data_IF_099415927776
#
_entry.id   IF_099415927776
#
_cell.length_a   1.000
_cell.length_b   1.000
_cell.length_c   1.000
_cell.angle_alpha   90.00
_cell.angle_beta   90.00
_cell.angle_gamma   90.00
#
_symmetry.space_group_name_H-M   'P 1'
#
loop_
_entity.id
_entity.type
_entity.pdbx_description
1 polymer ?
#
# COMPACT_ATOMS: atom_id res chain seq x y z
N UNK A 1 18.97 -5.75 14.13
CA UNK A 1 18.38 -6.18 12.91
C UNK A 1 17.29 -5.12 12.30
N UNK A 2 17.40 -4.59 10.99
CA UNK A 2 16.01 -3.85 10.52
C UNK A 2 15.20 -3.94 9.79
N UNK A 3 14.06 -3.21 10.36
CA UNK A 3 12.74 -3.73 9.97
C UNK A 3 11.52 -2.65 10.56
N UNK A 4 10.30 -2.75 10.71
CA UNK A 4 8.91 -1.58 10.89
C UNK A 4 9.26 -1.52 12.13
N UNK A 5 9.42 -0.45 12.97
CA UNK A 5 9.02 0.21 13.98
C UNK A 5 7.81 0.87 14.43
N UNK A 6 7.30 1.59 13.60
CA UNK A 6 6.16 2.70 13.75
C UNK A 6 5.46 2.68 12.08
N UNK A 7 3.96 2.73 11.94
CA UNK A 7 3.68 3.50 10.29
C UNK A 7 2.51 4.44 11.33
N UNK A 8 2.66 5.78 10.38
CA UNK A 8 1.17 6.79 10.49
C UNK A 8 0.90 7.17 9.00
N UNK A 9 0.13 7.25 8.89
CA UNK A 9 -1.58 7.81 7.96
C UNK A 9 -1.52 8.55 7.68
N UNK A 10 -1.53 9.40 6.43
CA UNK A 10 -2.84 10.48 6.29
C UNK A 10 -3.86 10.42 5.26
N UNK A 11 -5.17 10.39 5.34
CA UNK A 11 -6.17 10.45 4.69
C UNK A 11 -6.62 11.62 4.47
N UNK A 12 -6.95 12.17 3.22
CA UNK A 12 -7.48 13.60 3.08
C UNK A 12 -9.10 13.11 3.40
N UNK A 13 -9.10 14.72 3.80
CA UNK A 13 -10.60 15.10 4.35
C UNK A 13 -11.79 15.44 2.86
N UNK A 14 -11.31 15.31 1.75
CA UNK A 14 -12.52 15.15 0.98
C UNK A 14 -13.36 13.91 0.92
N UNK A 15 -14.35 13.42 -0.10
CA UNK A 15 -15.07 12.83 0.20
C UNK A 15 -16.04 12.52 -0.78
N UNK A 16 -16.18 11.51 -1.76
CA UNK A 16 -17.09 10.76 -2.70
C UNK A 16 -17.99 10.17 -1.98
N UNK A 17 -19.34 10.41 -1.91
CA UNK A 17 -20.53 9.10 -1.94
C UNK A 17 -20.36 8.15 -2.77
N UNK A 18 -19.75 7.44 -2.44
CA UNK A 18 -19.71 5.69 -3.53
C UNK A 18 -21.06 5.83 -4.26
N UNK A 19 -21.81 5.80 -3.11
CA UNK A 19 -23.31 4.75 -3.33
C UNK A 19 -24.20 5.94 -4.23
N UNK A 20 -24.11 7.36 -4.28
CA UNK A 20 -24.45 8.15 -4.88
C UNK A 20 -24.15 8.24 -6.04
N UNK A 21 -22.34 8.16 -6.63
CA UNK A 21 -21.60 8.22 -7.53
C UNK A 21 -22.17 6.84 -8.16
N UNK A 22 -22.00 5.71 -7.36
CA UNK A 22 -23.15 4.67 -8.20
C UNK A 22 -24.32 4.62 -8.67
N UNK A 23 -25.26 5.27 -8.93
CA UNK A 23 -26.41 5.55 -9.33
C UNK A 23 -26.51 6.12 -10.58
N UNK A 24 -25.40 7.12 -11.43
CA UNK A 24 -24.98 7.33 -12.42
C UNK A 24 -24.63 6.10 -13.39
N UNK A 25 -24.13 5.21 -12.73
CA UNK A 25 -23.73 3.98 -13.31
C UNK A 25 -24.69 2.10 -13.38
N UNK A 26 -26.23 2.97 -13.23
CA UNK A 26 -27.05 2.01 -12.91
C UNK A 26 -26.70 0.81 -11.86
N UNK A 27 -26.05 1.06 -10.82
CA UNK A 27 -25.53 0.58 -9.58
C UNK A 27 -26.46 0.75 -8.27
N UNK A 28 -26.86 0.19 -7.18
CA UNK A 28 -27.22 0.00 -6.64
C UNK A 28 -26.00 0.03 -5.08
N UNK A 29 -26.65 0.44 -3.59
CA UNK A 29 -25.95 0.51 -2.78
C UNK A 29 -25.51 -1.26 -2.43
N UNK A 30 -26.36 -2.25 -2.48
CA UNK A 30 -25.58 -3.59 -2.48
C UNK A 30 -24.36 -3.78 -3.85
N UNK A 31 -24.38 -3.54 -4.93
CA UNK A 31 -22.97 -3.49 -5.65
C UNK A 31 -21.95 -3.00 -5.10
N UNK A 32 -22.20 -1.37 -4.41
CA UNK A 32 -20.98 -0.74 -4.18
C UNK A 32 -20.67 -1.44 -3.01
N UNK A 33 -21.90 -2.10 -1.55
CA UNK A 33 -21.01 -2.57 -0.46
C UNK A 33 -19.92 -3.79 -1.04
N UNK A 34 -21.21 -4.87 -1.68
CA UNK A 34 -20.86 -5.83 -2.04
C UNK A 34 -19.50 -6.60 -2.67
N UNK A 35 -19.49 -5.48 -4.14
CA UNK A 35 -18.49 -5.77 -4.82
C UNK A 35 -17.40 -4.63 -5.01
N UNK A 36 -17.64 -3.24 -4.65
CA UNK A 36 -16.71 -2.55 -4.36
C UNK A 36 -15.55 -2.37 -2.72
N UNK A 37 -16.58 -2.88 -2.22
CA UNK A 37 -16.29 -2.79 -0.13
C UNK A 37 -16.30 -1.64 0.27
N UNK A 38 -16.39 -0.08 -0.02
CA UNK A 38 -16.54 0.67 0.01
C UNK A 38 -17.62 1.96 0.19
N UNK A 39 -18.64 2.32 0.83
CA UNK A 39 -19.27 3.41 0.66
C UNK A 39 -19.16 5.00 0.42
N UNK A 40 -17.50 4.98 0.73
CA UNK A 40 -16.82 6.53 0.50
C UNK A 40 -15.54 6.20 0.38
N UNK A 41 -15.37 7.38 -1.12
CA UNK A 41 -13.70 7.28 -1.06
C UNK A 41 -13.19 8.42 -0.86
N UNK A 42 -11.97 8.50 -0.44
CA UNK A 42 -10.80 9.68 0.13
C UNK A 42 -10.65 9.99 -1.11
N UNK A 43 -10.29 11.58 -1.25
CA UNK A 43 -10.10 12.09 -2.50
C UNK A 43 -9.21 13.58 -1.84
N UNK A 44 -8.31 13.63 -2.64
CA UNK A 44 -7.30 14.97 -1.95
C UNK A 44 -7.57 16.03 -2.45
N UNK A 45 -7.82 17.49 -1.67
CA UNK A 45 -8.03 18.31 -2.25
C UNK A 45 -7.02 18.91 -3.75
N UNK A 46 -7.77 19.98 -4.94
CA UNK A 46 -7.54 19.79 -5.99
C UNK A 46 -6.03 20.69 -6.26
N UNK A 47 -5.72 21.26 -4.55
CA UNK A 47 -4.18 22.06 -4.60
C UNK A 47 -3.41 21.43 -4.07
N UNK A 48 -3.88 19.93 -3.69
CA UNK A 48 -2.86 19.35 -2.71
C UNK A 48 -1.66 18.27 -4.16
N UNK A 49 -0.73 17.64 -4.06
CA UNK A 49 0.21 17.34 -4.82
C UNK A 49 0.73 16.02 -3.97
N UNK A 50 1.36 14.58 -4.28
CA UNK A 50 1.42 13.81 -3.78
C UNK A 50 2.22 14.43 -2.77
N UNK A 51 3.43 14.60 -3.13
CA UNK A 51 4.14 15.52 -1.83
C UNK A 51 3.82 16.26 -0.47
N UNK A 52 2.60 16.56 -1.22
CA UNK A 52 1.73 17.27 0.27
C UNK A 52 1.15 16.24 1.20
N UNK A 53 0.84 15.06 0.28
CA UNK A 53 0.31 13.90 1.48
C UNK A 53 1.54 13.17 2.00
N UNK A 54 2.33 12.94 1.21
CA UNK A 54 3.53 12.46 1.69
C UNK A 54 3.75 12.92 3.00
N UNK A 55 3.98 14.21 2.89
CA UNK A 55 4.61 15.26 3.64
C UNK A 55 3.25 15.14 4.81
N UNK A 56 2.34 15.49 4.89
CA UNK A 56 1.45 14.99 6.45
C UNK A 56 1.21 13.40 6.55
N UNK A 57 1.67 12.45 6.39
CA UNK A 57 2.01 11.10 6.89
C UNK A 57 3.12 11.17 7.27
N UNK A 58 3.99 11.99 7.00
CA UNK A 58 5.55 11.72 7.87
C UNK A 58 5.13 12.85 9.12
N UNK A 59 4.81 13.77 8.84
CA UNK A 59 4.20 14.74 10.01
C UNK A 59 3.75 13.85 11.08
N UNK A 60 2.88 13.17 10.46
CA UNK A 60 2.21 12.51 11.36
C UNK A 60 2.31 11.39 12.34
N UNK A 61 3.50 10.63 11.16
CA UNK A 61 4.85 10.02 12.17
C UNK A 61 5.56 10.28 12.84
N UNK A 62 6.14 11.41 12.88
CA UNK A 62 7.21 11.94 13.56
C UNK A 62 6.06 12.85 15.05
N UNK A 63 4.61 13.00 15.04
CA UNK A 63 3.52 13.21 16.08
C UNK A 63 3.86 12.10 16.71
N UNK A 64 3.15 10.85 16.02
CA UNK A 64 3.21 9.71 16.83
C UNK A 64 4.56 9.32 17.61
N UNK A 65 5.75 9.19 17.21
CA UNK A 65 6.78 8.75 17.86
C UNK A 65 7.59 9.94 18.57
N UNK A 66 7.81 10.30 19.19
CA UNK A 66 8.29 11.25 19.76
C UNK A 66 9.98 11.64 20.10
N UNK A 67 10.48 9.97 20.22
CA UNK A 67 11.72 9.65 19.74
C UNK A 67 12.55 9.63 18.27
N UNK A 68 11.62 9.88 17.47
CA UNK A 68 12.29 10.06 16.11
C UNK A 68 11.87 11.74 16.00
N UNK A 69 13.56 12.06 15.37
CA UNK A 69 13.35 13.48 15.14
C UNK A 69 13.65 13.87 13.48
N UNK A 70 13.51 14.65 12.94
CA UNK A 70 13.98 14.66 11.41
C UNK A 70 15.27 14.76 10.98
N UNK A 71 16.11 15.11 12.43
CA UNK A 71 17.56 14.59 12.22
C UNK A 71 18.48 13.51 12.28
N UNK A 72 17.60 12.27 12.55
CA UNK A 72 17.78 11.18 12.78
C UNK A 72 17.38 10.49 11.29
N UNK A 73 16.39 11.01 10.60
CA UNK A 73 16.39 10.04 9.71
C UNK A 73 17.62 10.41 8.24
N UNK A 74 17.95 8.96 7.41
CA UNK A 74 19.17 9.14 6.35
C UNK A 74 19.16 8.41 5.35
N UNK A 75 17.36 8.36 5.44
CA UNK A 75 17.06 7.62 3.78
C UNK A 75 15.23 7.99 3.88
N UNK A 76 15.05 8.43 2.68
CA UNK A 76 13.50 8.87 2.23
C UNK A 76 13.50 8.02 0.92
N UNK A 77 12.35 6.84 0.46
CA UNK A 77 11.84 6.46 -0.08
C UNK A 77 10.55 6.78 -0.55
N UNK A 78 9.97 7.04 -1.59
CA UNK A 78 8.68 7.28 -1.86
C UNK A 78 8.09 6.02 -2.93
N UNK A 79 7.40 5.42 -2.09
CA UNK A 79 6.88 4.74 -3.85
C UNK A 79 5.46 5.24 -4.09
N UNK A 80 5.40 5.62 -5.18
CA UNK A 80 4.48 6.37 -6.19
C UNK A 80 4.80 6.20 -7.89
N UNK A 81 3.63 5.67 -8.24
CA UNK A 81 3.46 6.17 -9.77
C UNK A 81 2.99 7.36 -10.32
N UNK A 82 2.71 7.82 -9.00
CA UNK A 82 1.89 9.28 -9.32
C UNK A 82 2.44 10.65 -8.63
N UNK A 83 3.73 10.18 -8.97
CA UNK A 83 4.45 12.17 -8.54
C UNK A 83 4.13 13.29 -9.32
N UNK A 84 4.86 14.66 -8.00
CA UNK A 84 4.23 15.46 -8.70
C UNK A 84 4.40 15.81 -10.35
N UNK A 85 3.81 16.53 -10.52
CA UNK A 85 4.36 17.43 -12.31
C UNK A 85 4.26 16.26 -12.81
N UNK A 86 5.09 16.64 -13.62
CA UNK A 86 5.55 15.28 -14.86
C UNK A 86 6.51 14.47 -14.40
N UNK A 87 7.23 14.25 -13.38
CA UNK A 87 7.71 13.09 -12.49
C UNK A 87 9.21 13.92 -12.53
N UNK A 88 9.43 15.09 -12.58
CA UNK A 88 10.61 15.67 -12.62
C UNK A 88 10.50 17.00 -11.79
N UNK A 89 11.07 16.79 -10.52
CA UNK A 89 12.09 16.43 -10.15
C UNK A 89 11.67 15.23 -9.13
N UNK A 90 12.35 13.87 -8.63
CA UNK A 90 11.67 12.93 -8.11
C UNK A 90 10.85 13.72 -6.87
N UNK A 91 9.39 13.03 -6.63
CA UNK A 91 8.55 13.19 -5.50
C UNK A 91 9.28 13.14 -4.01
N UNK A 92 10.71 12.30 -3.67
CA UNK A 92 11.02 12.21 -2.73
C UNK A 92 12.47 13.66 -1.72
N UNK A 93 12.48 14.02 -2.89
CA UNK A 93 13.66 15.21 -2.83
C UNK A 93 12.49 16.33 -2.57
N UNK A 94 11.35 15.91 -3.30
CA UNK A 94 10.08 17.86 -2.59
C UNK A 94 9.64 17.28 -1.41
N UNK A 95 9.66 16.26 -0.90
CA UNK A 95 9.03 15.84 0.44
C UNK A 95 10.07 16.22 1.49
N UNK A 96 11.31 15.73 0.99
CA UNK A 96 12.60 16.04 1.96
C UNK A 96 12.61 17.47 2.62
N UNK A 97 12.13 18.36 1.60
CA UNK A 97 11.94 19.84 1.76
C UNK A 97 10.77 20.42 2.52
N UNK A 98 9.74 20.00 1.93
CA UNK A 98 8.67 20.10 2.88
C UNK A 98 8.07 19.54 4.35
N UNK A 99 9.48 18.77 4.56
CA UNK A 99 9.15 18.14 5.71
C UNK A 99 10.27 18.80 6.85
N UNK A 100 11.49 19.35 6.34
CA UNK A 100 12.54 19.59 6.85
C UNK A 100 13.30 18.46 6.80
N UNK A 101 13.65 17.47 6.19
CA UNK A 101 14.78 16.68 6.74
C UNK A 101 16.00 16.66 6.08
N UNK A 102 17.32 16.58 6.61
CA UNK A 102 18.68 16.84 6.43
C UNK A 102 18.78 16.80 4.93
N UNK A 103 19.78 17.72 4.09
CA UNK A 103 20.21 17.78 2.43
C UNK A 103 21.29 16.67 2.72
N UNK A 104 21.19 15.95 3.72
CA UNK A 104 23.05 14.85 3.37
C UNK A 104 22.32 13.15 4.18
N UNK A 105 21.29 13.16 3.63
CA UNK A 105 20.30 11.62 3.01
C UNK A 105 19.97 11.60 1.65
N UNK A 106 20.15 10.26 1.99
CA UNK A 106 19.39 9.76 0.94
C UNK A 106 17.79 9.64 0.12
N UNK A 107 17.55 10.52 -0.98
CA UNK A 107 15.97 10.12 -1.49
C UNK A 107 16.17 9.76 -3.02
N UNK A 108 15.06 9.03 -2.38
CA UNK A 108 15.00 8.34 -4.24
C UNK A 108 13.46 7.68 -4.34
N UNK A 109 12.71 8.05 -5.66
CA UNK A 109 10.84 7.24 -5.77
C UNK A 109 11.11 5.60 -6.24
N UNK A 110 10.42 4.77 -5.53
CA UNK A 110 10.36 3.67 -6.26
C UNK A 110 8.84 3.65 -7.04
N UNK A 111 9.22 3.38 -8.20
CA UNK A 111 7.56 3.43 -9.69
C UNK A 111 6.81 2.47 -9.53
N UNK A 112 6.78 1.74 -8.02
CA UNK A 112 5.41 0.61 -8.28
C UNK A 112 4.09 1.19 -7.68
N UNK A 113 3.16 0.61 -7.90
CA UNK A 113 1.96 0.69 -7.27
C UNK A 113 1.30 -0.30 -6.24
N UNK A 114 0.58 -1.30 -6.60
CA UNK A 114 -0.55 -2.29 -5.22
C UNK A 114 0.64 -2.96 -4.63
N UNK A 115 2.19 -3.65 -4.98
CA UNK A 115 2.85 -4.40 -4.58
C UNK A 115 3.71 -3.05 -4.26
N UNK A 116 3.60 -2.18 -4.13
CA UNK A 116 5.13 -1.60 -4.16
C UNK A 116 5.58 -1.12 -2.23
N UNK A 117 4.74 -1.72 -1.57
CA UNK A 117 4.86 -1.34 0.02
C UNK A 117 6.08 -2.38 0.09
N UNK A 118 5.28 -3.39 -0.40
CA UNK A 118 6.19 -4.98 -0.14
C UNK A 118 7.61 -4.75 -0.35
N UNK A 119 7.59 -4.51 -2.09
CA UNK A 119 9.07 -4.30 -2.61
C UNK A 119 9.70 -3.21 -1.83
N UNK A 120 8.87 -2.17 -1.47
CA UNK A 120 9.65 -0.91 -1.15
C UNK A 120 10.57 -1.29 0.83
N UNK A 121 9.44 -2.14 1.12
CA UNK A 121 10.23 -2.45 2.56
C UNK A 121 11.59 -3.28 2.24
N UNK A 122 11.64 -3.82 1.35
CA UNK A 122 12.99 -4.70 1.15
C UNK A 122 13.76 -3.90 0.35
N UNK A 123 13.66 -2.83 -0.27
CA UNK A 123 14.64 -1.70 -1.24
C UNK A 123 15.10 -1.28 0.00
N UNK A 124 14.12 -0.37 0.64
CA UNK A 124 15.15 0.80 1.81
C UNK A 124 15.83 -0.43 2.74
N UNK A 125 15.30 -1.71 3.33
CA UNK A 125 16.10 -2.38 4.22
C UNK A 125 17.44 -2.83 3.72
N UNK A 126 17.41 -3.19 2.22
CA UNK A 126 18.70 -3.67 1.68
C UNK A 126 19.84 -2.18 1.66
N UNK A 127 18.93 -1.30 1.27
CA UNK A 127 19.65 0.14 0.87
C UNK A 127 20.58 0.46 2.49
N UNK A 128 19.46 0.66 3.58
CA UNK A 128 20.09 1.18 4.81
C UNK A 128 20.89 0.04 5.27
N UNK A 129 21.14 -1.14 4.92
CA UNK A 129 21.95 -2.10 5.40
C UNK A 129 23.37 -2.27 4.28
N UNK A 130 23.20 -1.80 3.11
CA UNK A 130 24.43 -1.80 1.99
C UNK A 130 25.17 -0.58 2.90
N UNK A 131 25.05 0.46 3.27
CA UNK A 131 25.03 1.58 3.16
C UNK A 131 25.37 2.11 4.71
N UNK A 132 25.03 0.86 5.47
CA UNK A 132 25.53 1.45 7.09
C UNK A 132 24.26 2.38 8.18
N UNK A 133 22.80 2.45 7.17
CA UNK A 133 22.09 3.33 7.58
C UNK A 133 21.58 2.86 8.89
N UNK A 134 20.88 3.55 9.53
CA UNK A 134 19.96 2.89 11.16
C UNK A 134 18.32 3.28 11.42
N UNK A 135 18.34 4.51 10.55
CA UNK A 135 17.19 5.36 10.14
C UNK A 135 16.34 5.70 9.02
N UNK A 136 15.51 4.95 8.31
CA UNK A 136 14.67 5.29 6.95
C UNK A 136 13.02 5.50 7.35
N UNK A 137 12.40 6.54 6.31
CA UNK A 137 11.34 6.50 6.00
C UNK A 137 10.59 5.76 4.95
N UNK A 138 9.72 5.07 4.96
CA UNK A 138 9.44 4.25 3.26
C UNK A 138 7.94 5.09 3.51
N UNK A 139 7.85 5.62 2.39
CA UNK A 139 6.14 6.54 2.30
C UNK A 139 5.95 5.88 1.26
N UNK A 140 4.65 5.50 0.95
CA UNK A 140 3.41 5.14 -0.33
C UNK A 140 2.56 6.20 -0.30
N UNK A 141 2.50 6.77 -1.32
CA UNK A 141 1.34 7.69 -1.33
C UNK A 141 1.21 6.97 -3.69
N UNK A 142 0.12 7.00 -3.31
CA UNK A 142 -0.31 6.95 -5.23
C UNK A 142 -2.16 7.29 -4.98
N UNK A 143 -2.25 8.91 -5.29
CA UNK A 143 -3.42 9.38 -5.79
C UNK A 143 -3.97 9.61 -6.95
N UNK A 144 -4.83 8.30 -7.06
CA UNK A 144 -5.68 7.57 -8.49
C UNK A 144 -6.17 8.78 -8.82
N UNK A 145 -6.51 9.69 -8.06
CA UNK A 145 -7.59 10.84 -8.73
C UNK A 145 -6.92 11.86 -9.88
N UNK A 146 -5.81 11.92 -9.87
CA UNK A 146 -4.80 12.50 -10.53
C UNK A 146 -5.28 11.99 -12.12
N UNK A 147 -5.68 10.64 -12.23
CA UNK A 147 -5.50 9.95 -13.27
C UNK A 147 -6.75 9.43 -14.42
N UNK A 148 -7.79 9.55 -12.82
CA UNK A 148 -8.58 8.97 -13.40
C UNK A 148 -10.31 9.74 -14.34
N UNK A 149 -10.66 9.03 -14.60
CA UNK A 149 -11.35 9.45 -15.28
C UNK A 149 -13.13 9.19 -14.59
N UNK A 150 -13.48 10.20 -14.35
CA UNK A 150 -15.18 9.84 -13.34
C UNK A 150 -16.10 9.27 -14.15
N UNK A 151 -15.67 8.95 -15.26
CA UNK A 151 -17.05 8.57 -15.73
C UNK A 151 -16.74 7.42 -16.25
N UNK A 152 -15.69 6.28 -15.82
CA UNK A 152 -15.35 5.36 -16.24
C UNK A 152 -15.95 4.44 -15.18
N UNK A 153 -16.85 3.60 -14.94
CA UNK A 153 -17.39 3.00 -14.03
C UNK A 153 -16.44 1.73 -13.24
N UNK A 154 -15.50 1.30 -14.15
CA UNK A 154 -14.73 0.05 -13.78
C UNK A 154 -13.37 0.38 -12.85
N UNK A 155 -13.71 1.73 -12.92
CA UNK A 155 -12.05 2.22 -12.22
C UNK A 155 -13.03 3.55 -11.22
N UNK A 156 -13.41 4.51 -10.93
CA UNK A 156 -14.01 5.94 -10.62
C UNK A 156 -14.92 5.15 -9.40
N UNK A 157 -15.33 4.08 -9.05
CA UNK A 157 -15.97 3.50 -8.07
C UNK A 157 -15.06 2.68 -6.77
N UNK A 158 -13.60 2.40 -7.65
CA UNK A 158 -12.77 1.68 -6.56
C UNK A 158 -11.85 2.36 -5.41
N UNK A 159 -10.99 3.58 -6.32
CA UNK A 159 -9.96 4.33 -6.32
C UNK A 159 -9.92 5.48 -4.93
N UNK A 160 -9.21 5.53 -3.93
CA UNK A 160 -9.48 6.94 -3.31
C UNK A 160 -7.79 6.61 -2.83
N UNK A 161 -7.27 8.23 -2.31
CA UNK A 161 -6.26 9.21 -1.93
C UNK A 161 -5.70 8.69 -0.86
N UNK A 162 -4.84 8.29 -0.10
CA UNK A 162 -3.73 8.15 1.25
C UNK A 162 -2.69 7.81 0.63
N UNK A 163 -1.92 8.43 1.81
CA UNK A 163 -0.89 8.27 1.86
C UNK A 163 -0.13 7.79 3.31
N UNK A 164 0.99 6.91 3.78
CA UNK A 164 1.66 6.00 4.61
C UNK A 164 2.83 6.52 5.10
N UNK A 165 3.49 7.02 6.13
CA UNK A 165 5.09 6.65 6.45
C UNK A 165 5.45 5.51 7.17
N UNK A 166 5.89 4.79 7.11
CA UNK A 166 6.44 3.91 7.92
C UNK A 166 7.85 4.47 8.32
N UNK A 167 8.38 4.25 9.40
CA UNK A 167 9.48 4.29 10.35
C UNK A 167 10.25 2.74 9.98
N UNK A 168 11.46 2.55 9.16
CA UNK A 168 12.25 1.31 9.42
C UNK A 168 13.64 1.87 10.05
N UNK A 169 14.05 1.29 10.90
CA UNK A 169 14.92 0.90 11.51
C UNK A 169 15.57 -0.30 12.66
N UNK A 170 16.91 0.04 13.12
CA UNK A 170 17.15 -0.46 14.42
C UNK A 170 16.08 -1.36 15.41
N UNK A 171 15.96 -2.63 15.77
CA UNK A 171 15.13 -2.85 16.76
C UNK A 171 13.77 -2.76 16.71
N UNK A 172 12.90 -3.78 15.45
CA UNK A 172 11.80 -3.28 15.06
C UNK A 172 11.12 -3.68 16.05
N UNK A 173 9.58 -3.60 15.54
CA UNK A 173 8.25 -4.12 16.36
C UNK A 173 8.11 -4.95 15.27
N UNK A 174 8.04 -5.31 14.28
CA UNK A 174 8.11 -6.15 13.18
C UNK A 174 9.12 -6.59 12.47
N UNK A 175 9.84 -7.89 12.31
CA UNK A 175 10.88 -7.57 11.23
C UNK A 175 10.40 -8.40 10.10
N UNK A 176 11.37 -8.18 9.13
CA UNK A 176 10.95 -7.99 7.77
C UNK A 176 11.89 -9.85 7.66
N UNK A 177 10.98 -10.68 7.31
CA UNK A 177 11.36 -12.32 7.40
C UNK A 177 11.13 -12.83 5.88
N UNK A 178 11.24 -13.48 5.29
CA UNK A 178 11.13 -13.96 3.70
C UNK A 178 9.93 -13.52 3.25
N UNK A 179 10.65 -13.12 1.87
CA UNK A 179 9.65 -12.59 0.52
C UNK A 179 10.02 -13.10 -0.55
N UNK A 180 8.92 -13.37 -1.51
CA UNK A 180 9.27 -13.40 -2.44
C UNK A 180 8.74 -12.40 -3.12
N UNK A 181 8.99 -12.66 -4.82
CA UNK A 181 8.41 -11.25 -5.64
C UNK A 181 8.14 -11.56 -7.22
N UNK A 182 7.52 -11.00 -8.08
CA UNK A 182 7.03 -11.62 -9.39
C UNK A 182 6.34 -10.44 -10.06
N UNK A 183 6.62 -10.89 -11.49
CA UNK A 183 6.13 -10.06 -12.38
C UNK A 183 5.61 -10.48 -13.76
N UNK A 184 4.66 -9.94 -14.51
CA UNK A 184 4.57 -10.86 -15.69
C UNK A 184 3.90 -9.56 -16.58
N UNK A 185 4.96 -9.42 -17.71
CA UNK A 185 4.41 -8.08 -18.56
C UNK A 185 3.49 -8.47 -19.22
N UNK A 186 3.34 -9.54 -19.28
CA UNK A 186 2.48 -10.02 -20.55
C UNK A 186 0.70 -9.39 -19.80
N UNK A 187 0.84 -8.63 -19.30
CA UNK A 187 -0.90 -8.75 -18.25
C UNK A 187 -0.63 -6.77 -18.26
N UNK A 188 0.14 -6.66 -19.00
CA UNK A 188 0.66 -4.85 -19.04
C UNK A 188 -0.23 -3.81 -19.06
N UNK A 189 -1.18 -4.74 -20.31
CA UNK A 189 -2.71 -3.53 -20.56
C UNK A 189 -3.77 -4.11 -19.79
N UNK A 190 -3.65 -4.67 -18.46
CA UNK A 190 -4.50 -5.37 -17.51
C UNK A 190 -4.74 -3.62 -16.99
N UNK A 191 -3.92 -3.07 -16.19
CA UNK A 191 -3.78 -1.86 -16.07
C UNK A 191 -2.94 -1.07 -16.04
N UNK A 192 -3.26 0.19 -16.96
CA UNK A 192 -2.18 0.79 -18.15
C UNK A 192 -3.00 2.25 -17.93
N UNK A 193 -1.97 3.27 -18.13
CA UNK A 193 -2.69 4.70 -18.34
C UNK A 193 -2.07 5.03 -20.11
N UNK A 194 -3.59 5.53 -20.52
CA UNK A 194 -3.37 5.49 -21.46
C UNK A 194 -4.37 7.21 -21.48
N UNK A 195 -3.60 8.12 -22.86
CA UNK A 195 -3.69 9.90 -22.87
C UNK A 195 -4.19 10.31 -21.28
N UNK A 196 -3.03 9.69 -20.16
CA UNK A 196 -3.45 10.79 -19.25
C UNK A 196 -4.56 10.07 -18.06
N UNK A 197 -5.28 8.95 -19.01
CA UNK A 197 -5.93 8.55 -17.97
C UNK A 197 -5.60 6.78 -17.49
N UNK A 198 -6.25 6.51 -16.51
CA UNK A 198 -6.31 5.33 -15.51
C UNK A 198 -7.56 4.02 -16.84
N UNK A 199 -6.59 3.06 -16.99
CA UNK A 199 -7.57 1.87 -17.65
C UNK A 199 -7.56 0.60 -16.85
N UNK A 200 -8.70 0.10 -16.56
CA UNK A 200 -8.64 -1.75 -15.85
C UNK A 200 -9.38 -2.39 -16.76
N UNK A 201 -9.21 -3.66 -17.07
CA UNK A 201 -9.25 -4.96 -17.13
C UNK A 201 -10.03 -5.76 -16.34
N UNK A 202 -11.31 -5.02 -14.90
CA UNK A 202 -11.56 -5.59 -14.30
C UNK A 202 -11.53 -7.32 -14.16
N UNK A 203 -11.83 -7.95 -14.73
CA UNK A 203 -11.64 -9.57 -15.25
C UNK A 203 -10.86 -10.05 -15.05
N UNK A 204 -9.47 -9.79 -15.51
CA UNK A 204 -8.39 -9.64 -15.84
C UNK A 204 -7.54 -10.19 -14.61
N UNK A 205 -7.61 -8.69 -13.68
CA UNK A 205 -7.35 -8.28 -12.23
C UNK A 205 -7.46 -9.41 -11.04
N UNK A 206 -8.82 -9.38 -11.74
CA UNK A 206 -9.28 -10.30 -10.91
C UNK A 206 -9.32 -11.74 -10.72
N UNK A 207 -8.93 -12.63 -12.00
CA UNK A 207 -8.34 -13.66 -12.39
C UNK A 207 -7.19 -14.29 -11.72
N UNK A 208 -6.07 -13.03 -12.03
CA UNK A 208 -4.69 -13.13 -11.72
C UNK A 208 -4.73 -13.03 -10.18
N UNK A 209 -5.42 -12.16 -9.17
CA UNK A 209 -5.28 -12.21 -8.01
C UNK A 209 -5.89 -13.81 -7.50
N UNK A 210 -7.04 -14.14 -7.68
CA UNK A 210 -7.78 -15.02 -7.34
C UNK A 210 -6.77 -16.55 -7.81
N UNK A 211 -5.71 -16.45 -8.65
CA UNK A 211 -5.16 -18.02 -9.24
C UNK A 211 -3.58 -17.73 -8.54
N UNK A 212 -3.20 -16.63 -8.64
CA UNK A 212 -1.98 -16.39 -8.46
C UNK A 212 -1.16 -15.91 -6.98
N UNK A 213 -2.18 -15.39 -5.90
CA UNK A 213 -1.70 -14.88 -5.14
C UNK A 213 -1.80 -16.17 -3.79
N UNK A 214 -2.75 -16.91 -3.47
CA UNK A 214 -2.34 -18.10 -2.56
C UNK A 214 -1.28 -18.93 -3.02
N UNK A 215 -1.04 -19.35 -3.67
CA UNK A 215 0.24 -20.42 -3.85
C UNK A 215 1.68 -19.53 -3.63
N UNK A 216 1.46 -18.25 -4.24
CA UNK A 216 2.64 -17.26 -3.98
C UNK A 216 2.83 -16.91 -2.29
N UNK A 217 1.83 -16.81 -1.70
CA UNK A 217 1.65 -16.69 -0.44
C UNK A 217 2.32 -18.41 0.50
N UNK A 218 1.51 -19.15 0.00
CA UNK A 218 2.23 -20.67 0.35
C UNK A 218 3.58 -20.51 0.18
N UNK A 219 4.42 -20.31 -0.49
CA UNK A 219 5.62 -20.42 -1.06
C UNK A 219 6.90 -19.49 -0.06
N UNK A 220 6.40 -18.44 0.46
CA UNK A 220 6.96 -17.21 1.13
C UNK A 220 6.43 -17.97 2.78
N UNK A 221 5.58 -18.67 3.02
CA UNK A 221 5.56 -19.37 4.28
C UNK A 221 5.97 -20.09 4.85
N UNK A 222 6.21 -21.15 3.73
CA UNK A 222 7.06 -22.49 3.87
C UNK A 222 8.90 -21.97 3.76
N UNK A 223 9.10 -20.72 3.39
CA UNK A 223 10.46 -20.51 3.64
C UNK A 223 10.62 -20.02 4.99
N UNK A 224 9.71 -19.51 5.52
CA UNK A 224 9.77 -19.01 7.07
C UNK A 224 9.29 -19.94 7.99
N UNK A 225 9.02 -21.28 7.66
CA UNK A 225 8.48 -22.27 8.18
C UNK A 225 7.22 -22.61 8.84
N UNK A 226 6.73 -21.60 8.24
CA UNK A 226 4.98 -21.49 8.24
C UNK A 226 4.42 -22.00 7.45
N UNK A 227 3.03 -21.96 7.74
CA UNK A 227 2.21 -22.50 6.78
C UNK A 227 0.12 -21.95 6.86
N UNK A 228 -0.16 -21.97 5.95
CA UNK A 228 -1.56 -21.21 5.88
C UNK A 228 -2.18 -21.49 7.43
N UNK A 229 -2.02 -22.12 7.89
CA UNK A 229 -3.20 -22.72 9.36
C UNK A 229 -2.10 -21.95 10.71
N UNK A 230 -0.88 -21.85 10.62
CA UNK A 230 -0.26 -20.89 11.50
C UNK A 230 0.14 -19.61 11.46
N UNK A 231 -0.52 -18.87 10.27
CA UNK A 231 -0.73 -17.43 10.52
C UNK A 231 -1.38 -16.85 11.24
N UNK A 232 -1.20 -15.70 11.76
CA UNK A 232 -2.14 -15.06 12.93
C UNK A 232 -3.28 -14.37 11.99
N UNK A 233 -2.27 -13.51 10.99
CA UNK A 233 -3.46 -12.42 10.28
C UNK A 233 -2.79 -12.55 8.34
N UNK A 234 -3.31 -12.54 7.24
CA UNK A 234 -3.23 -12.07 6.15
C UNK A 234 -3.92 -10.58 5.64
N UNK A 235 -2.57 -9.80 5.53
CA UNK A 235 -2.49 -8.04 5.34
C UNK A 235 -2.43 -8.06 4.11
N UNK A 236 -3.51 -8.89 2.59
CA UNK A 236 -3.87 -8.17 1.62
C UNK A 236 -4.13 -6.58 1.35
N UNK A 237 -3.57 -6.54 -0.37
CA UNK A 237 -4.03 -5.56 -0.65
C UNK A 237 -5.50 -5.60 -1.05
N UNK A 238 -5.85 -4.20 -0.76
CA UNK A 238 -7.39 -4.31 -0.43
C UNK A 238 -7.72 -3.09 -2.03
N UNK A 239 -7.47 -4.71 -3.07
CA UNK A 239 -8.06 -4.08 -4.12
C UNK A 239 -9.38 -3.81 -4.51
N UNK A 240 -10.29 -4.26 -4.49
CA UNK A 240 -11.68 -4.58 -3.97
C UNK A 240 -12.39 -5.37 -3.07
N UNK A 241 -13.69 -5.02 -2.57
CA UNK A 241 -14.53 -6.42 -1.56
C UNK A 241 -13.89 -7.47 -2.35
N UNK A 242 -14.83 -7.71 -3.57
CA UNK A 242 -14.74 -8.85 -4.48
C UNK A 242 -13.76 -9.31 -4.11
N UNK A 243 -12.54 -9.00 -4.44
CA UNK A 243 -10.73 -9.87 -4.72
C UNK A 243 -10.28 -10.15 -3.53
N UNK A 244 -10.65 -9.35 -2.40
CA UNK A 244 -10.62 -9.66 -0.95
C UNK A 244 -11.13 -10.84 -0.90
N UNK A 245 -12.43 -10.98 -0.37
CA UNK A 245 -13.69 -11.76 -0.54
C UNK A 245 -13.30 -13.13 -1.22
N UNK A 246 -13.02 -13.41 -2.49
CA UNK A 246 -12.27 -14.59 -3.21
C UNK A 246 -11.26 -14.96 -2.67
N UNK A 247 -10.04 -14.10 -2.54
CA UNK A 247 -9.30 -15.01 -1.68
C UNK A 247 -9.37 -15.83 -0.55
N UNK A 248 -10.24 -14.81 0.60
CA UNK A 248 -10.70 -15.40 1.92
C UNK A 248 -11.70 -16.78 1.48
N UNK A 249 -12.27 -16.53 0.87
CA UNK A 249 -13.16 -17.98 0.49
C UNK A 249 -12.20 -18.95 0.13
N UNK A 250 -11.30 -18.82 -0.92
CA UNK A 250 -10.49 -19.55 -1.15
C UNK A 250 -9.42 -20.47 -0.01
N UNK A 251 -9.08 -19.47 0.83
CA UNK A 251 -8.27 -20.24 2.32
C UNK A 251 -9.51 -20.88 3.03
N UNK A 252 -10.61 -21.06 3.12
CA UNK A 252 -11.39 -21.50 3.31
C UNK A 252 -11.31 -21.43 5.19
N UNK A 253 -11.16 -21.98 5.72
CA UNK A 253 -11.17 -21.97 7.63
C UNK A 253 -10.33 -20.93 7.93
N UNK A 254 -9.04 -20.67 7.30
CA UNK A 254 -7.94 -19.43 7.22
C UNK A 254 -8.52 -18.00 6.75
N UNK A 255 -9.93 -17.81 5.42
CA UNK A 255 -10.51 -16.73 5.41
C UNK A 255 -10.66 -15.75 6.27
N UNK A 256 -11.18 -16.49 7.70
CA UNK A 256 -11.86 -15.49 8.50
C UNK A 256 -10.51 -14.88 9.53
N UNK A 257 -9.26 -15.34 9.32
CA UNK A 257 -7.73 -14.09 9.58
C UNK A 257 -7.45 -13.42 8.76
N UNK A 258 -8.52 -13.36 6.89
CA UNK A 258 -7.98 -12.24 6.08
C UNK A 258 -8.64 -10.72 6.56
N UNK A 259 -7.67 -9.73 7.09
CA UNK A 259 -8.18 -8.71 7.36
C UNK A 259 -8.98 -7.40 6.36
N UNK A 260 -10.13 -7.35 6.52
CA UNK A 260 -10.93 -6.91 5.34
C UNK A 260 -10.85 -5.32 5.63
N UNK A 261 -10.55 -4.04 5.46
CA UNK A 261 -10.76 -2.73 5.59
C UNK A 261 -10.37 -1.98 4.68
N UNK A 262 -11.70 -1.30 4.31
CA UNK A 262 -11.12 0.02 3.05
C UNK A 262 -11.11 1.16 3.80
N UNK A 263 -11.08 1.43 5.01
CA UNK A 263 -10.91 2.69 5.66
C UNK A 263 -11.97 3.90 5.13
N UNK A 264 -13.13 3.66 4.91
CA UNK A 264 -13.88 4.38 4.25
C UNK A 264 -12.93 5.56 2.97
N UNK A 265 -11.83 4.87 2.22
CA UNK A 265 -11.09 5.43 1.76
C UNK A 265 -11.22 4.98 0.42
N UNK A 266 -11.39 3.52 0.03
CA UNK A 266 -11.51 2.44 -0.90
C UNK A 266 -9.63 2.03 -1.35
N UNK A 267 -9.77 1.76 -2.41
CA UNK A 267 -8.46 1.14 -3.03
C UNK A 267 -7.66 2.31 -3.04
N UNK A 268 -6.63 2.50 -2.03
CA UNK A 268 -5.42 3.48 -1.89
C UNK A 268 -4.07 2.85 -2.22
N UNK A 269 -4.05 2.17 -3.30
CA UNK A 269 -2.95 1.46 -4.15
C UNK A 269 -1.85 1.01 -3.55
N UNK A 270 -1.16 1.41 -3.53
CA UNK A 270 0.37 0.88 -2.38
C UNK A 270 0.04 1.41 -1.09
N UNK A 271 -1.12 2.29 -0.34
CA UNK A 271 -0.99 2.25 0.89
C UNK A 271 -2.06 1.48 1.53
N UNK A 272 -2.53 0.52 0.67
CA UNK A 272 -3.33 -0.13 1.62
C UNK A 272 -3.12 -1.01 2.42
N UNK A 273 -1.78 -1.65 2.08
CA UNK A 273 -1.11 -2.80 3.28
C UNK A 273 -0.56 -1.72 4.51
N UNK A 274 0.00 -0.97 4.53
CA UNK A 274 0.28 -0.10 5.74
C UNK A 274 -0.44 0.58 6.40
N UNK A 275 -1.72 0.73 5.61
CA UNK A 275 -2.56 1.22 6.40
C UNK A 275 -3.19 0.03 7.36
N UNK A 276 -3.77 -1.28 6.65
CA UNK A 276 -3.74 -2.45 7.87
C UNK A 276 -2.83 -2.89 8.57
N UNK A 277 -1.57 -2.69 8.57
CA UNK A 277 0.08 -3.11 9.45
C UNK A 277 -0.82 -1.55 10.58
N UNK A 278 -0.99 -0.45 10.74
CA UNK A 278 -1.14 0.77 11.22
C UNK A 278 -2.46 0.46 12.61
N UNK A 279 -2.93 0.05 11.66
CA UNK A 279 -4.89 -0.19 12.38
C UNK A 279 -4.63 -1.44 13.50
N UNK A 280 -4.21 -2.87 13.18
CA UNK A 280 -4.67 -3.84 13.36
C UNK A 280 -3.26 -4.66 13.81
N UNK A 281 -2.27 -4.21 13.57
CA UNK A 281 -0.99 -4.98 13.40
C UNK A 281 0.27 -4.60 15.27
N UNK A 282 0.06 -3.18 15.39
CA UNK A 282 0.86 -3.40 16.37
C UNK A 282 0.16 -3.47 17.92
N UNK A 283 -0.93 -3.17 17.87
CA UNK A 283 -1.58 -3.24 19.51
C UNK A 283 -2.10 -5.03 19.48
N UNK A 284 -2.10 -5.71 18.19
CA UNK A 284 -2.48 -7.46 18.81
C UNK A 284 -1.29 -7.57 19.32
N UNK A 285 -2.00 -9.32 19.44
CA UNK A 285 -1.23 -10.29 20.15
C UNK A 285 -0.51 -11.18 18.75
N UNK A 286 -0.48 -10.72 17.76
CA UNK A 286 0.49 -11.44 16.87
C UNK A 286 1.56 -11.59 16.14
N UNK A 287 2.13 -13.08 16.60
CA UNK A 287 3.45 -13.19 16.39
C UNK A 287 3.98 -13.26 14.75
N UNK A 288 3.04 -13.66 13.91
CA UNK A 288 3.23 -13.79 12.13
C UNK A 288 2.01 -13.17 11.46
N UNK A 289 2.83 -12.60 10.51
CA UNK A 289 1.68 -12.35 9.40
C UNK A 289 2.17 -12.54 8.36
N UNK A 290 1.53 -12.49 7.25
CA UNK A 290 1.48 -12.79 5.86
C UNK A 290 1.03 -11.37 4.89
N UNK A 291 1.68 -10.62 4.29
CA UNK A 291 1.32 -9.66 3.65
C UNK A 291 1.73 -10.20 2.40
N UNK A 292 0.60 -9.72 1.07
CA UNK A 292 1.21 -9.95 0.12
C UNK A 292 -0.14 -8.16 -1.32
N UNK A 293 1.17 -7.82 -1.62
CA UNK A 293 0.60 -6.57 -2.69
C UNK A 293 0.87 -6.95 -3.87
N UNK A 294 -0.23 -6.76 -4.80
CA UNK A 294 -0.60 -7.41 -6.15
C UNK A 294 -1.39 -6.40 -7.41
N UNK A 295 -0.78 -6.31 -8.33
CA UNK A 295 -1.47 -5.05 -9.63
C UNK A 295 -0.51 -4.77 -10.38
N UNK A 296 -0.93 -3.41 -10.54
CA UNK A 296 -0.13 -2.84 -11.84
C UNK A 296 1.43 -3.46 -12.07
N UNK A 297 1.49 -4.23 -13.34
CA UNK A 297 2.88 -4.47 -13.89
C UNK A 297 2.78 -5.82 -14.85
N UNK A 298 1.68 -7.19 -14.76
CA UNK A 298 1.49 -7.37 -13.64
C UNK A 298 2.81 -7.51 -12.66
N UNK A 299 2.41 -7.03 -11.08
CA UNK A 299 3.46 -7.21 -10.46
C UNK A 299 2.96 -7.64 -8.81
N UNK A 300 3.67 -8.22 -8.34
CA UNK A 300 3.19 -9.31 -7.03
C UNK A 300 4.36 -9.47 -5.82
N UNK A 301 4.11 -8.99 -4.73
CA UNK A 301 5.01 -9.53 -3.51
C UNK A 301 4.20 -10.07 -2.73
N UNK A 302 5.10 -11.21 -1.69
CA UNK A 302 4.66 -11.65 -0.43
C UNK A 302 5.66 -11.60 0.33
N UNK A 303 5.50 -11.13 1.43
CA UNK A 303 6.68 -11.59 2.24
C UNK A 303 5.93 -11.89 3.66
N UNK A 304 6.49 -12.33 4.59
CA UNK A 304 6.21 -12.45 6.39
C UNK A 304 6.78 -11.81 6.81
N UNK A 305 6.05 -10.67 8.02
CA UNK A 305 6.61 -10.33 9.15
C UNK A 305 6.58 -10.80 10.91
N UNK A 306 7.64 -10.64 11.19
CA UNK A 306 7.94 -11.68 12.50
C UNK A 306 7.67 -10.60 13.26
N UNK A 307 7.20 -10.96 14.30
CA UNK A 307 6.98 -9.86 15.86
C UNK A 307 8.25 -10.11 16.58
N UNK A 308 8.95 -9.17 16.69
CA UNK A 308 10.32 -8.74 17.69
C UNK A 308 9.30 -9.22 18.90
N UNK A 309 10.16 -10.44 19.79
CA UNK A 309 9.67 -10.27 20.91
C UNK A 309 10.18 -9.31 22.56
#
# INVERSE_FOLDING_TARGET
MIGIKSIASYIPSGRIDNIAQAVSFDRDETFVLSKIGTATLSVKDAHEETSDLCAAAIKNLFTKNATLHPSDVQALIVVTQNGDGEGLPHTSAIVQHKVGLPTNIACFDVSLGCSGFVYGLYVIKGFMEAAGLKNGILVTCDPYSKIMDRNDRMTSLLFGDAATASWIGEDPIWELGPARFGTDGAGAEYLVTHNGCFHMNGRQVFNFASLKIIPHMQEVLQEAGLDLDTVDAYCLHQGSGAIVDAIAKRLGKNGERVIKDFFEAGNTVSSTIPLLLERYAFDSHWKNLVMSGFGVGLSWGSAVLLRNA
#
